data_IF_788677544747
#
_entry.id   IF_788677544747
#
_cell.length_a   1.000
_cell.length_b   1.000
_cell.length_c   1.000
_cell.angle_alpha   90.00
_cell.angle_beta   90.00
_cell.angle_gamma   90.00
#
_symmetry.space_group_name_H-M   'P 1'
#
loop_
_entity.id
_entity.type
_entity.pdbx_description
1 polymer ?
#
# COMPACT_ATOMS: atom_id res chain seq x y z
N UNK A 1 2.05 -23.77 7.81
CA UNK A 1 1.78 -22.63 8.12
C UNK A 1 1.34 -21.81 9.40
N UNK A 2 2.18 -21.09 9.86
CA UNK A 2 0.93 -20.92 11.76
C UNK A 2 0.01 -20.09 11.10
N UNK A 3 -1.06 -19.41 12.52
CA UNK A 3 -1.95 -18.97 12.68
C UNK A 3 -1.83 -17.24 12.44
N UNK A 4 -0.87 -17.24 13.22
CA UNK A 4 -0.20 -15.52 13.19
C UNK A 4 0.14 -15.18 11.61
N UNK A 5 0.46 -16.00 10.86
CA UNK A 5 1.00 -15.88 9.14
C UNK A 5 -0.18 -16.01 8.35
N UNK A 6 -1.76 -16.64 8.59
CA UNK A 6 -2.46 -16.83 8.01
C UNK A 6 -3.11 -15.30 8.07
N UNK A 7 -3.12 -15.07 9.54
CA UNK A 7 -4.20 -13.54 9.96
C UNK A 7 -3.04 -12.88 9.03
N UNK A 8 -2.30 -12.78 9.92
CA UNK A 8 -0.95 -10.78 9.34
C UNK A 8 -1.17 -11.32 7.70
N UNK A 9 -1.11 -12.48 6.81
CA UNK A 9 -1.64 -12.88 5.19
C UNK A 9 -2.83 -12.04 4.71
N UNK A 10 -4.12 -12.47 5.27
CA UNK A 10 -5.43 -12.07 5.29
C UNK A 10 -5.07 -10.59 5.65
N UNK A 11 -5.01 -10.23 6.82
CA UNK A 11 -4.67 -8.50 6.91
C UNK A 11 -4.07 -7.84 6.18
N UNK A 12 -3.05 -8.14 5.64
CA UNK A 12 -2.24 -7.15 4.29
C UNK A 12 -3.23 -7.16 2.93
N UNK A 13 -3.72 -8.71 2.94
CA UNK A 13 -4.11 -8.32 1.37
C UNK A 13 -5.81 -7.42 1.59
N UNK A 14 -6.19 -7.59 3.24
CA UNK A 14 -6.93 -6.43 2.85
C UNK A 14 -7.20 -5.15 3.23
N UNK A 15 -5.99 -4.49 3.57
CA UNK A 15 -4.96 -3.54 3.13
C UNK A 15 -4.78 -3.52 1.67
N UNK A 16 -4.50 -4.42 1.03
CA UNK A 16 -4.61 -3.78 -0.60
C UNK A 16 -5.52 -3.64 -0.78
N UNK A 17 -6.89 -4.91 -1.12
CA UNK A 17 -8.39 -4.05 -1.46
C UNK A 17 -8.59 -2.97 -0.74
N UNK A 18 -8.26 -2.35 0.50
CA UNK A 18 -8.81 -1.25 0.73
C UNK A 18 -8.23 0.27 -0.18
N UNK A 19 -6.35 -0.21 -0.33
CA UNK A 19 -5.79 0.53 -1.56
C UNK A 19 -6.60 0.43 -2.61
N UNK A 20 -6.96 -0.54 -3.53
CA UNK A 20 -7.44 -0.77 -4.46
C UNK A 20 -8.81 0.46 -4.56
N UNK A 21 -9.49 0.05 -3.65
CA UNK A 21 -10.70 0.37 -4.04
C UNK A 21 -10.65 1.90 -3.73
N UNK A 22 -10.07 2.74 -2.49
CA UNK A 22 -9.61 4.17 -2.55
C UNK A 22 -8.75 4.56 -3.89
N UNK A 23 -8.08 3.92 -4.77
CA UNK A 23 -7.88 4.38 -5.96
C UNK A 23 -8.89 4.48 -6.71
N UNK A 24 -9.20 3.62 -6.65
CA UNK A 24 -10.33 3.56 -8.04
C UNK A 24 -11.33 4.89 -7.85
N UNK A 25 -11.53 5.20 -6.33
CA UNK A 25 -12.31 6.16 -5.77
C UNK A 25 -11.47 7.21 -6.12
N UNK A 26 -10.06 7.57 -6.16
CA UNK A 26 -9.66 8.47 -6.25
C UNK A 26 -9.43 9.00 -7.95
N UNK A 27 -9.61 7.91 -8.78
CA UNK A 27 -9.16 8.21 -10.23
C UNK A 27 -11.07 8.92 -10.40
N UNK A 28 -11.82 8.36 -10.23
CA UNK A 28 -12.88 8.68 -10.43
C UNK A 28 -13.72 10.05 -9.36
N UNK A 29 -12.93 10.74 -8.74
CA UNK A 29 -13.16 11.95 -8.04
C UNK A 29 -12.39 12.94 -9.02
N UNK A 30 -10.95 12.42 -9.16
CA UNK A 30 -10.45 13.26 -10.16
C UNK A 30 -11.21 13.66 -11.21
N UNK A 31 -11.50 12.28 -12.09
CA UNK A 31 -12.29 12.38 -13.13
C UNK A 31 -13.25 13.91 -13.04
N UNK A 32 -14.19 13.98 -12.05
CA UNK A 32 -15.04 14.50 -11.75
C UNK A 32 -15.29 16.14 -11.47
N UNK A 33 -13.51 15.97 -10.70
CA UNK A 33 -12.57 17.62 -11.00
C UNK A 33 -12.17 17.91 -12.11
N UNK A 34 -11.97 16.80 -12.92
CA UNK A 34 -11.44 17.81 -14.43
C UNK A 34 -12.72 17.72 -14.90
N UNK A 35 -13.88 17.03 -15.20
CA UNK A 35 -15.46 17.57 -15.67
C UNK A 35 -15.97 18.51 -15.38
N UNK A 36 -16.22 18.71 -13.77
CA UNK A 36 -17.05 20.10 -13.39
C UNK A 36 -16.60 20.85 -12.79
N UNK A 37 -14.83 21.03 -12.77
CA UNK A 37 -14.59 21.85 -12.25
C UNK A 37 -13.68 21.77 -10.84
N UNK A 38 -12.90 22.25 -9.93
CA UNK A 38 -12.09 22.35 -9.27
C UNK A 38 -12.69 22.69 -7.97
N UNK A 39 -13.48 22.39 -6.92
CA UNK A 39 -13.65 22.56 -5.90
C UNK A 39 -12.63 22.47 -4.71
N UNK A 40 -12.78 23.20 -3.30
CA UNK A 40 -11.97 22.69 -2.15
C UNK A 40 -12.43 21.14 -1.84
N UNK A 41 -13.88 21.03 -1.44
CA UNK A 41 -14.25 19.66 -1.37
C UNK A 41 -13.62 18.38 -2.11
N UNK A 42 -13.95 18.67 -3.25
CA UNK A 42 -13.42 17.96 -4.89
C UNK A 42 -12.00 17.57 -4.26
N UNK A 43 -11.00 18.16 -4.03
CA UNK A 43 -9.74 18.40 -3.94
C UNK A 43 -9.16 18.17 -2.83
N UNK A 44 -9.96 18.45 -1.48
CA UNK A 44 -9.30 17.37 -0.42
C UNK A 44 -9.89 15.86 -0.61
N UNK A 45 -10.93 15.82 -1.13
CA UNK A 45 -11.36 14.55 -1.33
C UNK A 45 -10.72 13.63 -1.86
N UNK A 46 -10.28 13.85 -3.12
CA UNK A 46 -9.10 13.53 -4.23
C UNK A 46 -7.73 13.15 -3.51
N UNK A 47 -7.19 14.34 -2.77
CA UNK A 47 -6.02 14.03 -1.70
C UNK A 47 -6.60 13.06 -0.76
N UNK A 48 -7.53 12.61 0.01
CA UNK A 48 -7.51 11.88 0.87
C UNK A 48 -7.43 10.14 0.53
N UNK A 49 -8.49 10.18 -0.35
CA UNK A 49 -8.72 9.20 -1.17
C UNK A 49 -7.27 8.40 -1.92
N UNK A 50 -5.91 9.38 -2.75
CA UNK A 50 -4.74 8.83 -2.80
C UNK A 50 -4.00 8.78 -1.67
N UNK A 51 -4.40 9.74 -0.65
CA UNK A 51 -3.66 9.22 0.89
C UNK A 51 -3.84 8.26 1.20
N UNK A 52 -5.27 7.41 0.92
CA UNK A 52 -5.57 6.62 1.54
C UNK A 52 -4.78 5.03 0.97
N UNK A 53 -4.98 5.24 -0.49
CA UNK A 53 -4.54 4.10 -1.16
C UNK A 53 -3.03 4.11 -0.89
N UNK A 54 -2.10 4.97 -0.64
CA UNK A 54 -0.58 4.90 -0.45
C UNK A 54 -0.47 4.54 0.80
N UNK A 55 -1.37 4.76 1.69
CA UNK A 55 -1.14 4.17 2.95
C UNK A 55 -1.21 2.75 3.57
N UNK A 56 -2.41 2.23 2.69
CA UNK A 56 -3.16 1.27 3.23
C UNK A 56 -2.27 0.28 2.07
N UNK A 57 -1.52 0.71 1.05
CA UNK A 57 -1.29 -0.27 -0.07
C UNK A 57 0.45 -0.64 0.59
N UNK A 58 0.83 0.54 0.70
CA UNK A 58 2.24 0.38 1.59
C UNK A 58 2.39 -0.87 2.89
N UNK A 59 1.40 -0.30 3.82
CA UNK A 59 0.94 -0.98 4.74
C UNK A 59 0.70 -2.50 4.94
N UNK A 60 -0.04 -2.86 3.97
CA UNK A 60 -0.43 -3.88 3.60
C UNK A 60 0.21 -4.88 3.01
N UNK A 61 1.29 -4.10 2.09
CA UNK A 61 2.55 -4.82 1.07
C UNK A 61 3.73 -5.03 2.75
N UNK A 62 4.26 -4.14 3.85
CA UNK A 62 4.91 -4.53 4.82
C UNK A 62 4.48 -5.74 5.63
N UNK A 63 3.07 -5.84 5.94
CA UNK A 63 2.35 -6.64 6.58
C UNK A 63 2.86 -8.19 5.86
N UNK A 64 2.62 -7.77 4.54
CA UNK A 64 2.36 -9.41 3.85
C UNK A 64 4.46 -9.92 3.91
N UNK A 65 5.26 -9.12 3.56
CA UNK A 65 6.29 -9.31 3.47
C UNK A 65 6.97 -9.33 4.88
N UNK A 66 6.58 -8.40 6.13
CA UNK A 66 7.24 -9.41 7.77
C UNK A 66 6.41 -10.48 7.62
N UNK A 67 5.75 -10.93 7.63
CA UNK A 67 4.70 -11.73 7.52
C UNK A 67 5.53 -13.35 7.47
N UNK A 68 5.71 -13.18 5.75
CA UNK A 68 6.68 -13.81 4.81
C UNK A 68 7.96 -14.22 5.24
N UNK A 69 8.05 -13.57 6.70
CA UNK A 69 9.82 -13.70 7.18
C UNK A 69 10.61 -12.70 6.39
N UNK A 70 10.17 -12.20 5.34
CA UNK A 70 11.08 -11.35 4.08
C UNK A 70 11.11 -9.88 5.11
N UNK A 71 12.71 -9.84 5.21
CA UNK A 71 13.28 -8.49 5.62
C UNK A 71 12.85 -7.55 4.21
N UNK A 72 12.40 -6.13 4.17
CA UNK A 72 12.31 -5.89 3.18
C UNK A 72 13.98 -5.37 3.05
N UNK A 73 14.20 -5.60 1.46
CA UNK A 73 16.12 -5.51 1.06
C UNK A 73 16.11 -3.87 1.43
N UNK A 74 16.39 -3.26 2.38
CA UNK A 74 17.17 -2.12 2.41
C UNK A 74 18.48 -2.74 1.90
N UNK A 75 19.28 -1.21 0.79
CA UNK A 75 20.42 -1.69 0.29
C UNK A 75 21.24 -2.17 1.16
N UNK A 76 21.74 -1.91 2.67
CA UNK A 76 22.19 -2.76 3.92
C UNK A 76 22.46 -4.04 3.55
N UNK A 77 21.25 -4.57 3.97
CA UNK A 77 20.88 -5.87 3.49
C UNK A 77 21.21 -6.87 2.18
N UNK A 78 21.26 -6.38 1.33
CA UNK A 78 21.96 -6.47 -0.20
C UNK A 78 23.01 -6.42 -0.20
N UNK A 79 23.88 -5.87 0.82
CA UNK A 79 25.36 -5.77 0.95
C UNK A 79 26.06 -6.76 1.85
N UNK A 80 25.11 -7.28 2.65
CA UNK A 80 25.41 -8.67 3.72
C UNK A 80 25.36 -9.39 3.19
N UNK A 81 24.22 -9.90 2.64
CA UNK A 81 23.72 -10.92 1.65
C UNK A 81 24.74 -11.43 0.75
N UNK A 82 25.43 -11.01 -0.10
CA UNK A 82 26.19 -10.87 -1.00
C UNK A 82 28.11 -10.58 -0.41
N UNK A 83 27.87 -9.99 0.83
CA UNK A 83 29.51 -10.44 0.95
C UNK A 83 29.91 -12.12 1.83
N UNK A 84 28.97 -12.60 2.11
CA UNK A 84 29.28 -14.02 3.02
C UNK A 84 29.65 -14.87 2.38
N UNK A 85 29.27 -14.72 0.55
CA UNK A 85 29.43 -15.79 -0.68
C UNK A 85 30.83 -15.35 -1.29
N UNK A 86 31.88 -14.53 -0.34
CA UNK A 86 33.01 -14.55 -1.41
C UNK A 86 34.06 -15.22 -0.16
#
# INVERSE_FOLDING_TARGET
MGLKSAVGGAFGYLCLAVALGATLWGLWLLGETLWRGVTEVRLFATMVAFGCAVTFGFFGYFVRKAVAGQILPMDVDRSVAYRGGR
#
